data_IF_747638086826
#
_entry.id   IF_747638086826
#
_cell.length_a   1.000
_cell.length_b   1.000
_cell.length_c   1.000
_cell.angle_alpha   90.00
_cell.angle_beta   90.00
_cell.angle_gamma   90.00
#
_symmetry.space_group_name_H-M   'P 1'
#
loop_
_entity.id
_entity.type
_entity.pdbx_description
1 polymer ?
#
# COMPACT_ATOMS: atom_id res chain seq x y z
N UNK A 1 -6.49 6.21 25.88
CA UNK A 1 -7.51 5.10 24.91
C UNK A 1 -7.17 5.67 23.94
N UNK A 2 -6.21 4.40 22.84
CA UNK A 2 -6.60 3.33 22.03
C UNK A 2 -4.75 3.47 21.81
N UNK A 3 -4.55 2.10 22.99
CA UNK A 3 -3.41 1.29 22.16
C UNK A 3 -3.43 0.19 21.34
N UNK A 4 -4.52 0.33 20.20
CA UNK A 4 -4.50 -0.66 19.03
C UNK A 4 -3.19 -0.28 18.05
N UNK A 5 -2.35 -0.65 18.17
CA UNK A 5 -1.29 -1.36 16.97
C UNK A 5 -1.98 -1.00 16.05
N UNK A 6 -1.66 0.39 15.03
CA UNK A 6 -2.09 0.55 13.40
C UNK A 6 -0.92 -0.59 12.61
N UNK A 7 -1.17 -1.25 11.75
CA UNK A 7 -0.30 -1.61 10.84
C UNK A 7 -0.03 -0.99 9.60
N UNK A 8 0.70 -1.22 8.75
CA UNK A 8 0.55 -0.75 7.85
C UNK A 8 0.89 -1.95 6.28
N UNK A 9 0.04 -1.85 5.43
CA UNK A 9 0.32 -2.43 4.16
C UNK A 9 0.50 -2.21 2.91
N UNK A 10 1.74 -1.98 2.43
CA UNK A 10 2.25 -1.53 1.33
C UNK A 10 2.08 -2.32 0.63
N UNK A 11 1.42 -1.71 -0.37
CA UNK A 11 1.01 -2.44 -2.01
C UNK A 11 1.66 -2.04 -2.67
N UNK A 12 2.34 -2.90 -3.69
CA UNK A 12 3.16 -2.90 -5.12
C UNK A 12 2.67 -3.40 -5.96
N UNK A 13 2.95 -4.49 -6.26
CA UNK A 13 1.96 -5.47 -7.69
C UNK A 13 0.73 -6.32 -7.58
N UNK A 14 0.48 -6.24 -5.88
CA UNK A 14 -0.16 -7.12 -5.17
C UNK A 14 -1.62 -6.77 -4.74
N UNK A 15 -2.29 -6.05 -5.96
CA UNK A 15 -3.26 -5.36 -6.19
C UNK A 15 -4.59 -5.84 -5.65
N UNK A 16 -4.39 -6.87 -4.67
CA UNK A 16 -5.58 -7.84 -4.16
C UNK A 16 -6.07 -7.98 -3.20
N UNK A 17 -7.00 -8.55 -2.63
CA UNK A 17 -7.86 -7.88 -1.26
C UNK A 17 -7.38 -9.57 -1.12
N UNK A 18 -8.30 -10.37 -1.42
CA UNK A 18 -8.20 -12.23 -1.72
C UNK A 18 -6.64 -12.76 -1.85
N UNK A 19 -6.85 -13.75 -0.97
CA UNK A 19 -5.02 -14.47 -0.97
C UNK A 19 -4.05 -13.56 -1.19
N UNK A 20 -3.92 -12.19 -0.38
CA UNK A 20 -2.82 -11.40 0.43
C UNK A 20 -2.15 -11.75 0.99
N UNK A 21 -1.11 -12.28 2.05
CA UNK A 21 -0.74 -13.37 2.85
C UNK A 21 -0.33 -11.67 3.53
N UNK A 22 0.39 -10.64 3.36
CA UNK A 22 0.96 -9.10 4.00
C UNK A 22 -0.51 -8.76 4.00
N UNK A 23 -1.89 -8.55 3.77
CA UNK A 23 -2.67 -7.87 4.28
C UNK A 23 -3.60 -8.58 5.39
N UNK A 24 -3.82 -9.84 4.82
CA UNK A 24 -4.01 -11.30 5.97
C UNK A 24 -3.29 -11.21 7.06
N UNK A 25 -1.74 -11.16 7.09
CA UNK A 25 -1.09 -10.83 8.45
C UNK A 25 -1.52 -9.51 9.17
N UNK A 26 -2.00 -8.02 8.67
CA UNK A 26 -2.04 -7.00 8.88
C UNK A 26 -2.84 -6.84 9.81
N UNK A 27 -4.24 -7.69 8.87
CA UNK A 27 -5.52 -7.56 9.72
C UNK A 27 -5.46 -8.47 10.86
N UNK A 28 -5.01 -9.32 10.89
CA UNK A 28 -5.01 -10.04 11.90
C UNK A 28 -3.98 -9.49 13.24
N UNK A 29 -2.90 -8.47 12.62
CA UNK A 29 -2.63 -7.49 14.13
C UNK A 29 -2.78 -6.01 14.45
N UNK A 30 -4.18 -6.06 13.59
CA UNK A 30 -5.05 -5.15 13.95
C UNK A 30 -5.80 -4.25 13.18
N UNK A 31 -5.48 -2.66 13.41
CA UNK A 31 -6.11 -1.98 12.20
C UNK A 31 -4.83 -1.63 11.50
N UNK A 32 -5.43 -1.56 10.12
CA UNK A 32 -4.62 -1.61 8.78
C UNK A 32 -5.01 -0.41 8.26
N UNK A 33 -3.76 0.31 7.66
CA UNK A 33 -3.59 0.93 6.70
C UNK A 33 -3.05 0.97 5.74
N UNK A 34 -3.73 0.99 4.79
CA UNK A 34 -3.37 0.49 3.21
C UNK A 34 -2.59 2.02 2.38
N UNK A 35 -1.39 1.57 1.83
CA UNK A 35 -1.01 2.36 1.46
C UNK A 35 -0.11 2.11 -0.27
N UNK A 36 0.01 2.78 -0.77
CA UNK A 36 0.21 2.15 -2.55
C UNK A 36 1.21 3.54 -2.87
N UNK A 37 2.51 3.52 -2.92
CA UNK A 37 3.58 4.31 -3.46
C UNK A 37 4.26 4.18 -4.26
N UNK A 38 3.90 5.34 -5.27
CA UNK A 38 3.95 5.47 -6.55
C UNK A 38 5.56 6.21 -6.87
N UNK A 39 6.91 5.50 -6.98
CA UNK A 39 8.18 5.76 -7.49
C UNK A 39 8.79 5.61 -8.61
N UNK A 40 7.96 6.28 -9.52
CA UNK A 40 9.43 6.43 -10.81
C UNK A 40 10.10 6.65 -10.73
N UNK A 41 10.96 7.54 -10.08
CA UNK A 41 12.59 8.02 -10.15
C UNK A 41 13.11 6.38 -8.95
N UNK A 42 12.60 5.57 -8.61
CA UNK A 42 12.92 4.77 -7.89
C UNK A 42 13.29 3.35 -8.91
N UNK A 43 12.17 3.38 -10.01
CA UNK A 43 12.52 2.37 -10.92
C UNK A 43 12.72 2.61 -12.46
N UNK A 44 13.70 3.84 -12.53
CA UNK A 44 14.91 3.84 -13.68
C UNK A 44 14.33 3.33 -14.71
N UNK A 45 15.46 2.40 -15.15
CA UNK A 45 14.91 1.95 -17.08
C UNK A 45 14.03 1.19 -16.73
N UNK A 46 13.41 0.54 -15.68
CA UNK A 46 12.02 -0.50 -15.59
C UNK A 46 10.68 0.43 -15.55
N UNK A 47 10.89 1.63 -15.65
CA UNK A 47 9.53 2.42 -15.86
C UNK A 47 8.22 1.94 -16.50
N UNK A 48 7.06 1.62 -15.66
CA UNK A 48 6.18 1.20 -17.01
C UNK A 48 5.71 2.01 -17.90
N UNK A 49 5.77 1.01 -19.02
CA UNK A 49 4.61 2.11 -20.40
C UNK A 49 3.46 2.45 -20.21
N UNK A 50 3.06 3.12 -21.24
CA UNK A 50 1.52 3.84 -21.24
C UNK A 50 0.32 2.98 -21.06
N UNK A 51 0.72 1.63 -21.46
CA UNK A 51 -0.56 0.76 -21.00
C UNK A 51 -0.67 -0.31 -19.66
N UNK A 52 0.71 -0.35 -19.53
CA UNK A 52 1.13 -0.97 -17.82
C UNK A 52 0.11 0.28 -16.88
N UNK A 53 1.04 1.48 -17.26
CA UNK A 53 0.24 2.53 -16.29
C UNK A 53 -1.43 2.61 -16.50
N UNK A 54 -1.82 2.32 -17.25
CA UNK A 54 -3.48 2.89 -17.69
C UNK A 54 -3.74 1.99 -16.94
N UNK A 55 -3.72 0.37 -16.63
CA UNK A 55 -3.84 -0.65 -16.38
C UNK A 55 -3.76 -0.50 -15.02
N UNK A 56 -2.56 0.01 -13.96
CA UNK A 56 -2.39 0.07 -13.04
C UNK A 56 -3.53 1.37 -12.36
N UNK A 57 -4.09 2.73 -12.95
CA UNK A 57 -4.83 3.24 -12.55
C UNK A 57 -5.90 2.57 -12.31
N UNK A 58 -6.58 2.21 -13.40
CA UNK A 58 -7.60 0.93 -13.36
C UNK A 58 -7.87 0.06 -11.77
N UNK A 59 -7.09 -0.64 -12.07
CA UNK A 59 -6.64 -1.64 -10.90
C UNK A 59 -6.94 -1.03 -9.33
N UNK A 60 -5.92 -0.03 -9.23
CA UNK A 60 -6.00 0.86 -7.68
C UNK A 60 -7.17 1.61 -7.49
N UNK A 61 -8.06 2.29 -8.62
CA UNK A 61 -9.77 2.39 -8.34
C UNK A 61 -10.14 1.40 -8.12
N UNK A 62 -9.89 0.11 -8.41
CA UNK A 62 -11.12 -0.87 -8.17
C UNK A 62 -10.22 -1.46 -6.88
N UNK A 63 -9.46 -1.75 -6.37
CA UNK A 63 -8.63 -1.75 -5.09
C UNK A 63 -9.35 -0.78 -4.14
N UNK A 64 -9.26 0.61 -4.28
CA UNK A 64 -9.64 1.41 -3.13
C UNK A 64 -10.95 1.39 -3.15
N UNK A 65 -11.41 0.92 -4.00
CA UNK A 65 -13.32 0.79 -3.61
C UNK A 65 -13.67 -0.44 -3.23
N UNK A 66 -12.76 -1.78 -3.14
CA UNK A 66 -12.65 -2.74 -2.46
C UNK A 66 -12.44 -2.37 -1.11
N UNK A 67 -11.29 -2.12 -0.60
CA UNK A 67 -11.11 -1.71 0.47
C UNK A 67 -11.59 -0.65 1.23
N UNK A 68 -12.06 0.43 0.37
CA UNK A 68 -13.41 1.40 1.27
C UNK A 68 -14.54 0.50 1.41
N UNK A 69 -15.01 -0.81 0.75
CA UNK A 69 -16.19 -1.16 1.28
C UNK A 69 -15.83 -2.26 2.70
N UNK A 70 -14.67 -2.10 2.50
CA UNK A 70 -13.89 -3.52 4.28
C UNK A 70 -13.35 -2.33 5.21
N UNK A 71 -14.10 -0.75 5.10
CA UNK A 71 -13.67 0.26 5.87
C UNK A 71 -12.18 0.29 6.03
N UNK A 72 -11.39 0.54 5.33
CA UNK A 72 -10.03 1.24 5.04
C UNK A 72 -9.59 1.74 3.90
N UNK A 73 -9.61 2.79 3.75
CA UNK A 73 -9.39 3.49 2.29
C UNK A 73 -7.68 3.23 2.14
N UNK A 74 -7.96 2.84 0.52
CA UNK A 74 -6.38 3.01 -0.16
C UNK A 74 -5.57 4.07 -0.12
N UNK A 75 -4.72 5.13 0.73
CA UNK A 75 -3.61 5.32 0.42
C UNK A 75 -2.70 5.38 -0.87
N UNK A 76 -3.42 6.21 -1.77
CA UNK A 76 -2.21 6.26 -3.07
C UNK A 76 -1.15 7.89 -3.10
N UNK A 77 0.07 7.65 -2.91
CA UNK A 77 0.96 9.22 -2.73
C UNK A 77 1.99 8.36 -3.61
N UNK A 78 2.40 9.70 -4.84
CA UNK A 78 3.41 9.85 -5.36
C UNK A 78 4.75 10.65 -4.38
N UNK A 79 6.27 9.75 -4.63
CA UNK A 79 7.50 10.14 -3.75
C UNK A 79 8.32 10.11 -4.72
N UNK A 80 9.52 10.26 -4.90
CA UNK A 80 10.97 10.76 -5.25
C UNK A 80 11.27 9.49 -4.51
N UNK A 81 10.89 8.98 -3.41
CA UNK A 81 11.40 8.07 -2.39
C UNK A 81 10.48 7.40 -1.73
N UNK A 82 10.33 5.91 -1.82
CA UNK A 82 9.81 5.32 -1.32
C UNK A 82 9.63 4.81 0.67
N UNK A 83 11.03 5.20 1.22
CA UNK A 83 11.33 4.70 2.30
C UNK A 83 11.11 6.02 3.03
N UNK A 84 11.03 7.34 2.65
CA UNK A 84 10.74 8.87 3.35
C UNK A 84 8.97 8.78 3.39
N UNK A 85 8.49 8.56 1.99
CA UNK A 85 7.07 8.49 2.08
C UNK A 85 6.54 7.11 2.96
N UNK A 86 7.00 5.93 3.56
CA UNK A 86 6.93 5.02 4.57
C UNK A 86 6.92 5.55 5.68
N UNK A 87 7.90 6.23 6.21
CA UNK A 87 8.49 7.32 7.45
C UNK A 87 7.63 8.03 7.80
N UNK A 88 7.25 8.98 6.72
CA UNK A 88 5.51 9.81 7.20
C UNK A 88 4.12 9.57 7.45
N UNK A 89 4.11 8.14 6.64
CA UNK A 89 2.96 7.14 6.69
C UNK A 89 2.90 6.64 8.22
N UNK A 90 4.01 6.57 8.99
CA UNK A 90 4.06 5.56 10.30
C UNK A 90 4.48 6.70 11.10
N UNK A 91 5.27 7.94 10.82
CA UNK A 91 5.04 9.02 12.15
C UNK A 91 3.54 9.75 11.83
N UNK A 92 2.77 9.22 10.97
CA UNK A 92 1.56 10.01 10.84
C UNK A 92 0.44 9.24 11.37
N UNK A 93 0.33 7.98 11.38
CA UNK A 93 -0.25 6.95 11.91
C UNK A 93 0.00 5.90 13.67
N UNK A 94 1.38 6.39 13.63
CA UNK A 94 1.90 5.61 14.31
C UNK A 94 1.87 3.65 15.00
N UNK A 95 1.85 3.56 13.54
CA UNK A 95 1.94 2.49 12.78
C UNK A 95 3.30 1.60 13.25
N UNK A 96 3.50 0.90 14.22
CA UNK A 96 4.29 -0.14 14.77
C UNK A 96 4.87 -1.20 13.67
N UNK A 97 3.94 -2.21 12.80
CA UNK A 97 4.51 -3.03 11.90
C UNK A 97 4.48 -2.43 10.24
N UNK A 98 4.83 -2.84 9.45
CA UNK A 98 4.67 -2.69 7.80
C UNK A 98 5.42 -4.18 7.25
N UNK A 99 3.76 -4.39 6.43
CA UNK A 99 3.36 -5.51 5.77
C UNK A 99 3.93 -5.21 4.12
N UNK A 100 4.23 -6.44 3.76
CA UNK A 100 4.35 -6.47 2.37
C UNK A 100 4.85 -7.91 1.42
N UNK A 101 4.20 -8.06 0.31
CA UNK A 101 4.46 -9.34 -0.62
C UNK A 101 5.81 -8.55 -1.28
N UNK A 102 6.92 -9.52 -1.22
CA UNK A 102 8.47 -9.02 -1.67
C UNK A 102 8.22 -9.48 -3.18
N UNK A 103 8.97 -8.87 -4.17
CA UNK A 103 8.96 -8.64 -5.54
C UNK A 103 10.44 -9.72 -5.90
N UNK A 104 10.57 -10.54 -6.42
CA UNK A 104 12.05 -10.80 -6.94
C UNK A 104 12.59 -10.51 -7.82
#
# INVERSE_FOLDING_TARGET
>A
MSGGGCSIVWFRRDLRVEDNPALAAGVRAGAVVCVFIWAPEEEGQYYPGRVSRWWLKQSLAHLDSYLRNLGSPLITKRSTNSISSLLEVVNSTGATQLFFNHLY
#
